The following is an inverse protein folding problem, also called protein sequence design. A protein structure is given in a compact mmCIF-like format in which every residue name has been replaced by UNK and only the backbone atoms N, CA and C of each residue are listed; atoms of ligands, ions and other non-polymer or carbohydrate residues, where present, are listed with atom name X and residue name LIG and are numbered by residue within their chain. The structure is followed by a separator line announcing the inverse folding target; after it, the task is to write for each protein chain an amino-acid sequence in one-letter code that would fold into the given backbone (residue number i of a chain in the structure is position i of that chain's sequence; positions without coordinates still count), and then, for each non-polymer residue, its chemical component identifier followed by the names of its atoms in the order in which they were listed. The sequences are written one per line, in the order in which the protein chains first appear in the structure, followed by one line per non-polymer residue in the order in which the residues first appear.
data_IF_713804301226
#
_entry.id   IF_713804301226
#
_cell.length_a   1.000
_cell.length_b   1.000
_cell.length_c   1.000
_cell.angle_alpha   90.00
_cell.angle_beta   90.00
_cell.angle_gamma   90.00
#
_symmetry.space_group_name_H-M   'P 1'
#
loop_
_entity.id
_entity.type
_entity.pdbx_description
1 polymer ?
#
# COMPACT_ATOMS: atom_id res chain seq x y z
N UNK A 1 24.35 0.41 -2.85
CA UNK A 1 23.68 1.67 -3.42
C UNK A 1 22.79 2.19 -2.36
N UNK A 2 22.16 1.45 -0.83
CA UNK A 2 21.36 1.48 -0.20
C UNK A 2 21.71 2.71 0.42
N UNK A 3 23.47 2.72 1.25
CA UNK A 3 23.76 3.56 2.19
C UNK A 3 23.47 5.18 1.58
N UNK A 4 23.87 5.77 0.22
CA UNK A 4 24.16 6.85 -0.25
C UNK A 4 22.47 7.65 0.13
N UNK A 5 21.70 7.01 -0.53
CA UNK A 5 20.30 7.74 0.01
C UNK A 5 20.14 7.60 1.38
N UNK A 6 19.99 6.78 2.31
CA UNK A 6 19.96 7.02 3.62
C UNK A 6 20.60 8.11 4.65
N UNK A 7 21.97 8.55 4.02
CA UNK A 7 22.80 9.30 4.59
C UNK A 7 22.44 10.70 3.70
N UNK A 8 21.72 10.86 2.60
CA UNK A 8 21.20 12.02 1.50
C UNK A 8 20.30 12.74 2.25
N UNK A 9 19.39 11.83 2.60
CA UNK A 9 17.29 12.35 3.23
C UNK A 9 17.64 12.11 4.48
N UNK A 10 18.40 11.58 5.49
CA UNK A 10 18.48 11.62 6.86
C UNK A 10 17.82 10.17 7.46
N UNK A 11 17.87 9.34 6.27
CA UNK A 11 16.57 8.30 6.40
C UNK A 11 17.49 6.93 7.55
N UNK A 12 16.46 6.67 8.45
CA UNK A 12 16.65 5.40 9.35
C UNK A 12 16.92 4.36 8.87
N UNK A 13 16.09 4.25 7.84
CA UNK A 13 15.71 2.72 7.18
C UNK A 13 15.37 3.26 5.09
N UNK A 14 14.96 2.11 4.64
CA UNK A 14 14.83 2.51 3.06
C UNK A 14 13.37 2.73 3.32
N UNK A 15 12.94 3.58 2.48
CA UNK A 15 11.65 4.35 2.43
C UNK A 15 10.35 3.60 1.29
N UNK A 16 11.08 2.13 0.65
CA UNK A 16 10.19 1.75 -0.78
C UNK A 16 10.47 0.42 -0.07
N UNK A 17 11.08 -0.55 0.80
CA UNK A 17 11.18 -1.73 1.15
C UNK A 17 9.75 -2.42 0.96
N UNK A 18 10.00 -3.85 0.90
CA UNK A 18 8.73 -4.57 1.14
C UNK A 18 8.69 -4.75 2.60
N UNK A 19 9.53 -5.03 3.78
CA UNK A 19 9.37 -5.10 4.88
C UNK A 19 8.92 -3.61 5.49
N UNK A 20 8.25 -2.72 4.98
CA UNK A 20 7.80 -1.48 5.68
C UNK A 20 6.20 -2.08 6.30
N UNK A 21 5.54 -2.07 7.18
CA UNK A 21 4.48 -2.67 7.67
C UNK A 21 3.38 -1.41 7.00
N UNK A 22 1.91 -2.21 6.98
CA UNK A 22 0.87 -1.24 5.72
C UNK A 22 0.97 -0.27 6.77
N UNK A 23 0.64 -0.28 8.11
CA UNK A 23 0.45 0.78 8.96
C UNK A 23 1.68 1.97 8.68
N UNK A 24 2.57 1.96 8.53
CA UNK A 24 3.34 3.31 7.91
C UNK A 24 3.56 3.23 6.54
N UNK A 25 2.58 2.24 5.89
CA UNK A 25 2.82 2.83 3.89
C UNK A 25 1.85 4.41 4.08
N UNK A 26 2.71 5.14 2.94
CA UNK A 26 2.07 6.24 2.64
C UNK A 26 0.23 6.25 2.39
N UNK A 27 -0.24 6.52 3.34
CA UNK A 27 -1.93 6.49 3.00
C UNK A 27 -2.66 7.79 2.41
N UNK A 28 -2.23 7.46 1.14
CA UNK A 28 -2.79 8.59 0.11
C UNK A 28 -4.50 8.45 -0.12
N UNK A 29 -5.30 9.69 -0.48
CA UNK A 29 -7.00 10.25 -0.61
C UNK A 29 -7.16 8.39 -1.91
N UNK A 30 -6.65 8.32 -2.71
CA UNK A 30 -6.69 7.63 -3.92
C UNK A 30 -6.61 6.05 -3.04
N UNK A 31 -5.60 5.95 -1.89
CA UNK A 31 -5.51 4.51 -1.71
C UNK A 31 -6.62 4.19 -0.55
N UNK A 32 -7.20 5.37 0.08
CA UNK A 32 -8.28 5.23 0.93
C UNK A 32 -9.59 5.11 0.28
N UNK A 33 -9.49 5.68 -1.29
CA UNK A 33 -11.13 5.70 -1.57
C UNK A 33 -10.87 4.20 -2.42
N UNK A 34 -9.87 3.60 -3.15
CA UNK A 34 -9.48 2.37 -3.48
C UNK A 34 -9.92 1.24 -2.20
N UNK A 35 -9.49 1.57 -1.18
CA UNK A 35 -9.50 0.45 -0.03
C UNK A 35 -11.01 0.44 0.26
N UNK A 36 -11.79 1.60 0.69
CA UNK A 36 -13.07 1.69 0.78
C UNK A 36 -13.99 0.73 -0.16
N UNK A 37 -13.92 0.97 -1.30
CA UNK A 37 -13.99 0.65 -3.12
C UNK A 37 -14.09 -0.95 -2.67
N UNK A 38 -12.69 -1.52 -2.00
CA UNK A 38 -12.65 -2.98 -2.18
C UNK A 38 -13.36 -3.57 -1.06
N UNK A 39 -12.94 -3.07 0.12
CA UNK A 39 -14.04 -3.38 1.15
C UNK A 39 -15.72 -3.98 1.10
N UNK A 40 -16.15 -3.20 0.68
CA UNK A 40 -17.89 -2.66 -0.02
C UNK A 40 -17.87 -4.01 -0.75
N UNK A 41 -16.71 -4.55 -1.80
CA UNK A 41 -16.87 -5.33 -2.85
C UNK A 41 -16.79 -6.73 -1.72
N UNK A 42 -15.77 -7.12 -0.88
CA UNK A 42 -15.58 -8.03 0.24
C UNK A 42 -17.46 -8.16 0.98
N UNK A 43 -17.63 -6.95 1.28
CA UNK A 43 -19.15 -7.26 2.33
C UNK A 43 -20.23 -8.04 1.19
N UNK A 44 -20.02 -7.54 0.19
CA UNK A 44 -21.03 -7.55 -0.53
C UNK A 44 -20.59 -9.36 -1.15
N UNK A 45 -19.36 -9.85 -1.07
CA UNK A 45 -19.32 -11.85 -1.38
C UNK A 45 -19.38 -11.34 -3.14
N UNK A 46 -18.70 -10.08 -3.49
CA UNK A 46 -18.30 -9.90 -4.68
C UNK A 46 -16.99 -10.70 -5.12
N UNK A 47 -17.18 -10.35 -6.71
CA UNK A 47 -15.14 -10.13 -7.22
C UNK A 47 -15.03 -9.50 -7.62
N UNK A 48 -13.78 -8.67 -7.12
CA UNK A 48 -13.74 -7.36 -7.80
C UNK A 48 -11.83 -7.74 -8.69
N UNK A 49 -11.89 -7.37 -9.67
CA UNK A 49 -10.53 -6.72 -10.17
C UNK A 49 -9.60 -5.66 -10.32
N UNK A 50 -8.40 -5.50 -9.51
CA UNK A 50 -8.04 -4.24 -9.51
C UNK A 50 -6.98 -4.38 -10.35
N UNK A 51 -7.21 -3.49 -11.21
CA UNK A 51 -6.27 -2.54 -12.30
C UNK A 51 -5.40 -1.35 -12.44
N UNK A 52 -4.27 -1.05 -12.90
CA UNK A 52 -3.50 -0.25 -12.94
C UNK A 52 -1.97 -0.28 -13.64
N UNK A 53 -1.36 0.61 -13.72
CA UNK A 53 0.09 0.47 -14.60
C UNK A 53 1.16 -0.05 -13.89
N UNK A 54 2.48 -0.87 -14.18
CA UNK A 54 2.98 -1.47 -12.89
C UNK A 54 3.52 0.30 -11.76
N UNK A 55 3.75 -0.03 -10.85
CA UNK A 55 4.12 0.69 -9.82
C UNK A 55 3.01 1.74 -9.58
N UNK A 56 1.69 1.52 -9.41
CA UNK A 56 0.20 2.26 -9.49
C UNK A 56 0.23 2.00 -8.21
N UNK A 57 0.26 1.25 -7.09
CA UNK A 57 0.12 0.50 -6.08
C UNK A 57 -0.92 -0.58 -5.47
N UNK A 58 -0.99 -1.17 -6.79
CA UNK A 58 -1.78 -2.64 -6.65
C UNK A 58 -1.82 -2.74 -5.17
N UNK A 59 -0.14 -3.54 -5.25
CA UNK A 59 0.21 -4.31 -3.79
C UNK A 59 0.18 -3.79 -2.85
N UNK A 60 0.35 -2.36 -2.71
CA UNK A 60 0.12 -1.41 -2.22
C UNK A 60 -1.61 -1.03 -1.16
N UNK A 61 -1.98 -1.32 -2.08
CA UNK A 61 -3.64 -1.80 -1.63
C UNK A 61 -4.07 -3.02 -0.93
N UNK A 62 -3.60 -3.78 -2.16
CA UNK A 62 -3.80 -5.17 -0.97
C UNK A 62 -3.31 -5.33 0.44
N UNK A 63 -1.87 -5.03 0.64
CA UNK A 63 -1.84 -4.78 2.02
C UNK A 63 -2.16 -4.32 3.16
N UNK A 64 -2.61 -2.57 2.43
CA UNK A 64 -3.53 -2.05 3.72
C UNK A 64 -4.53 -2.70 3.81
N UNK A 65 -5.31 -3.24 2.82
CA UNK A 65 -6.56 -3.84 3.02
C UNK A 65 -6.36 -4.97 3.99
N UNK A 66 -5.40 -6.14 3.84
CA UNK A 66 -5.17 -7.11 4.61
C UNK A 66 -5.19 -6.67 6.09
N UNK A 67 -4.73 -5.51 6.44
CA UNK A 67 -4.30 -5.10 7.91
C UNK A 67 -6.31 -4.50 8.22
N UNK A 68 -6.73 -4.25 7.65
CA UNK A 68 -8.40 -3.65 8.46
C UNK A 68 -9.03 -5.48 8.16
N UNK A 69 -8.69 -6.16 7.62
CA UNK A 69 -9.41 -7.32 8.00
C UNK A 69 -9.63 -8.23 9.34
N UNK A 70 -10.85 -8.47 9.55
CA UNK A 70 -10.38 -9.53 10.92
C UNK A 70 -9.88 -10.74 11.64
#
# INVERSE_FOLDING_TARGET
MSNKVLSLYGLTRLPFSKDIPASEMLDTEALQMARERLKAALEGRTSAVVTGDSGSGKTCLLRTLEEDLP
#
